data_IF_866059868185
#
_entry.id   IF_866059868185
#
_cell.length_a   1.000
_cell.length_b   1.000
_cell.length_c   1.000
_cell.angle_alpha   90.00
_cell.angle_beta   90.00
_cell.angle_gamma   90.00
#
_symmetry.space_group_name_H-M   'P 1'
#
loop_
_entity.id
_entity.type
_entity.pdbx_description
1 polymer ?
#
# COMPACT_ATOMS: atom_id res chain seq x y z
N UNK A 1 41.30 -6.67 46.69
CA UNK A 1 41.01 -8.49 46.82
C UNK A 1 39.48 -8.16 46.74
N UNK A 2 38.88 -7.82 45.56
CA UNK A 2 36.98 -7.70 45.38
C UNK A 2 36.75 -8.62 44.36
N UNK A 3 36.18 -9.53 44.91
CA UNK A 3 35.51 -11.10 44.25
C UNK A 3 34.90 -10.61 43.22
N UNK A 4 35.06 -11.39 41.92
CA UNK A 4 33.80 -11.19 40.81
C UNK A 4 32.95 -12.47 41.10
N UNK A 5 31.97 -12.25 41.48
CA UNK A 5 30.93 -13.65 41.40
C UNK A 5 30.64 -14.01 39.98
N UNK A 6 30.62 -15.25 39.62
CA UNK A 6 30.51 -15.16 37.99
C UNK A 6 28.64 -15.25 37.82
N UNK A 7 28.02 -14.58 37.34
CA UNK A 7 26.71 -15.29 37.15
C UNK A 7 26.39 -15.26 35.54
N UNK A 8 26.52 -17.06 35.26
CA UNK A 8 26.03 -17.59 33.76
C UNK A 8 27.75 -17.43 33.32
N UNK A 9 27.74 -19.12 32.83
CA UNK A 9 28.52 -19.53 32.22
C UNK A 9 28.81 -19.03 30.92
N UNK A 10 29.90 -18.07 30.31
CA UNK A 10 30.05 -17.90 28.88
C UNK A 10 30.20 -16.82 28.53
N UNK A 11 29.94 -15.36 29.68
CA UNK A 11 29.70 -14.24 29.34
C UNK A 11 31.33 -13.29 29.93
N UNK A 12 32.26 -13.19 29.59
CA UNK A 12 32.86 -11.87 30.21
C UNK A 12 33.30 -10.57 30.17
N UNK A 13 32.86 -10.33 31.17
CA UNK A 13 32.62 -8.35 31.06
C UNK A 13 33.81 -7.76 31.18
N UNK A 14 34.62 -7.20 30.07
CA UNK A 14 35.64 -6.06 29.97
C UNK A 14 35.83 -5.29 31.01
N UNK A 15 37.28 -4.52 31.63
CA UNK A 15 37.02 -3.67 32.65
C UNK A 15 36.97 -2.45 31.85
N UNK A 16 36.46 -2.07 30.41
CA UNK A 16 36.00 -1.12 29.92
C UNK A 16 34.35 -1.23 29.75
N UNK A 17 33.86 -1.81 30.42
CA UNK A 17 32.67 -2.18 30.61
C UNK A 17 32.31 -3.12 29.15
N UNK A 18 32.92 -3.25 28.28
CA UNK A 18 32.61 -4.04 27.24
C UNK A 18 32.56 -5.73 27.44
N UNK A 19 31.38 -6.58 26.39
CA UNK A 19 30.86 -7.58 26.96
C UNK A 19 31.46 -8.30 26.04
N UNK A 20 32.09 -9.43 25.92
CA UNK A 20 33.02 -10.85 25.08
C UNK A 20 31.84 -12.18 25.61
N UNK A 21 31.45 -12.73 24.45
CA UNK A 21 31.36 -13.74 24.06
C UNK A 21 31.94 -14.34 23.82
N UNK A 22 32.67 -15.79 24.55
CA UNK A 22 33.15 -16.90 23.81
C UNK A 22 32.44 -18.33 23.82
N UNK A 23 32.00 -18.59 22.62
CA UNK A 23 31.62 -20.35 22.55
C UNK A 23 30.06 -19.75 22.65
N UNK A 24 28.99 -19.92 21.19
CA UNK A 24 29.38 -21.61 20.48
C UNK A 24 29.84 -20.99 19.06
N UNK A 25 30.21 -21.97 17.81
CA UNK A 25 29.67 -21.57 16.80
C UNK A 25 28.55 -22.30 16.39
N UNK A 26 27.94 -21.35 15.83
CA UNK A 26 26.21 -21.84 15.36
C UNK A 26 26.17 -21.16 14.02
N UNK A 27 27.18 -21.02 13.31
CA UNK A 27 27.17 -20.38 11.66
C UNK A 27 26.49 -21.96 10.61
N UNK A 28 25.58 -21.56 10.63
CA UNK A 28 24.86 -22.93 9.69
C UNK A 28 23.14 -23.12 9.36
N UNK A 29 22.44 -22.66 9.95
CA UNK A 29 20.70 -22.95 9.90
C UNK A 29 19.74 -21.74 10.07
N UNK A 30 20.62 -20.75 10.56
CA UNK A 30 19.35 -19.44 10.13
C UNK A 30 18.94 -18.65 9.00
N UNK A 31 20.35 -18.79 8.37
CA UNK A 31 20.15 -18.06 6.97
C UNK A 31 19.08 -19.40 6.10
N UNK A 32 19.49 -20.35 6.12
CA UNK A 32 18.85 -21.36 5.26
C UNK A 32 17.20 -21.38 5.80
N UNK A 33 16.93 -21.05 7.23
CA UNK A 33 15.41 -21.38 7.72
C UNK A 33 14.84 -19.91 7.23
N UNK A 34 15.63 -19.20 7.10
CA UNK A 34 15.25 -17.52 6.45
C UNK A 34 14.43 -17.35 5.27
N UNK A 35 15.97 -18.35 4.41
CA UNK A 35 15.54 -18.35 3.25
C UNK A 35 14.64 -19.34 2.78
N UNK A 36 14.29 -20.50 3.44
CA UNK A 36 13.55 -21.67 3.17
C UNK A 36 11.72 -20.89 3.61
N UNK A 37 12.25 -20.53 4.68
CA UNK A 37 10.80 -19.49 5.27
C UNK A 37 9.95 -18.38 3.91
N UNK A 38 11.74 -17.36 3.19
CA UNK A 38 11.02 -16.56 2.42
C UNK A 38 10.74 -17.30 1.61
N UNK A 39 11.28 -18.10 0.67
CA UNK A 39 10.99 -18.97 -0.97
C UNK A 39 9.23 -20.08 -0.37
N UNK A 40 9.54 -20.15 1.07
CA UNK A 40 7.87 -21.49 1.10
C UNK A 40 7.07 -19.90 1.28
N UNK A 41 6.94 -18.86 1.62
CA UNK A 41 5.81 -18.21 1.86
C UNK A 41 5.64 -17.10 -0.24
N UNK A 42 7.08 -17.54 -1.06
CA UNK A 42 7.28 -17.59 -2.23
C UNK A 42 6.28 -18.25 -2.76
N UNK A 43 6.34 -19.74 -2.82
CA UNK A 43 5.71 -21.02 -3.18
C UNK A 43 4.49 -20.71 -2.92
N UNK A 44 4.09 -20.22 -1.85
CA UNK A 44 2.59 -20.15 -0.92
C UNK A 44 1.89 -19.48 -1.93
N UNK A 45 2.34 -18.03 -2.44
CA UNK A 45 1.60 -16.89 -3.22
C UNK A 45 2.07 -17.35 -4.81
N UNK A 46 2.90 -18.02 -5.34
CA UNK A 46 2.78 -18.30 -6.76
C UNK A 46 1.53 -19.64 -6.70
N UNK A 47 1.31 -20.48 -5.89
CA UNK A 47 0.41 -21.66 -6.06
C UNK A 47 -0.94 -20.75 -5.93
N UNK A 48 -0.97 -19.47 -5.23
CA UNK A 48 -2.36 -18.71 -5.06
C UNK A 48 -3.15 -18.63 -6.28
N UNK A 49 -2.02 -17.99 -7.10
CA UNK A 49 -2.66 -17.43 -8.45
C UNK A 49 -3.26 -18.75 -9.74
N UNK A 50 -3.58 -19.69 -9.40
CA UNK A 50 -4.12 -20.77 -9.81
C UNK A 50 -4.81 -21.96 -9.26
N UNK A 51 -5.30 -21.31 -8.34
CA UNK A 51 -6.42 -22.42 -7.59
C UNK A 51 -8.22 -22.13 -7.65
N UNK A 52 -8.41 -23.05 -9.49
CA UNK A 52 -9.22 -22.56 -9.47
C UNK A 52 -10.54 -22.57 -8.64
N UNK A 53 -11.22 -21.08 -8.67
CA UNK A 53 -12.23 -20.77 -8.08
C UNK A 53 -12.70 -20.17 -9.43
N UNK A 54 -14.39 -21.02 -9.71
CA UNK A 54 -15.04 -20.96 -10.58
C UNK A 54 -16.00 -19.43 -10.34
N UNK A 55 -15.30 -18.35 -9.75
CA UNK A 55 -15.99 -16.94 -9.52
C UNK A 55 -16.58 -16.91 -10.96
N UNK A 56 -17.98 -16.75 -11.50
CA UNK A 56 -18.87 -16.55 -12.72
C UNK A 56 -18.77 -14.89 -11.95
N UNK A 57 -18.13 -13.92 -12.39
CA UNK A 57 -18.29 -12.25 -12.55
C UNK A 57 -17.11 -12.10 -13.08
N UNK A 58 -16.62 -10.72 -14.46
CA UNK A 58 -16.18 -10.18 -14.70
C UNK A 58 -14.77 -10.61 -13.73
N UNK A 59 -13.63 -11.20 -14.09
CA UNK A 59 -12.33 -11.07 -13.50
C UNK A 59 -11.68 -9.71 -14.24
N UNK A 60 -11.36 -8.59 -13.74
CA UNK A 60 -11.33 -7.25 -14.70
C UNK A 60 -9.54 -7.63 -14.87
N UNK A 61 -9.51 -6.88 -16.19
CA UNK A 61 -8.02 -6.87 -16.84
C UNK A 61 -6.95 -6.80 -15.37
N UNK A 62 -6.12 -7.69 -15.96
CA UNK A 62 -4.91 -8.02 -14.77
C UNK A 62 -4.30 -6.29 -15.11
N UNK A 63 -3.71 -5.43 -13.97
CA UNK A 63 -2.87 -4.74 -14.03
C UNK A 63 -1.72 -4.95 -14.35
N UNK A 64 -1.43 -3.68 -15.71
CA UNK A 64 -0.10 -3.81 -16.46
C UNK A 64 0.83 -2.61 -15.88
N UNK A 65 1.87 -2.62 -15.88
CA UNK A 65 2.75 -1.77 -14.96
C UNK A 65 3.53 -1.19 -15.77
N UNK A 66 3.78 -0.37 -15.83
CA UNK A 66 5.55 0.14 -16.82
C UNK A 66 6.30 1.43 -15.87
N UNK A 67 7.40 1.76 -17.02
CA UNK A 67 7.37 2.84 -16.36
C UNK A 67 6.44 4.21 -16.90
N UNK A 68 6.54 5.20 -16.09
CA UNK A 68 5.45 6.64 -16.15
C UNK A 68 6.03 6.89 -17.54
N UNK A 69 5.26 6.81 -18.50
CA UNK A 69 5.18 7.51 -19.77
C UNK A 69 4.05 9.38 -20.25
N UNK A 70 4.13 9.47 -19.05
CA UNK A 70 3.48 11.04 -18.94
C UNK A 70 4.11 12.03 -18.47
N UNK A 71 4.52 12.83 -19.11
CA UNK A 71 5.84 14.32 -18.75
C UNK A 71 5.23 14.57 -17.01
N UNK A 72 6.38 15.19 -16.35
CA UNK A 72 6.35 16.07 -15.16
C UNK A 72 5.25 16.63 -14.92
N UNK A 73 4.80 18.00 -15.98
CA UNK A 73 4.12 18.80 -16.61
C UNK A 73 2.71 18.07 -15.90
N UNK A 74 2.07 17.13 -17.12
CA UNK A 74 1.07 17.27 -16.93
C UNK A 74 0.61 16.01 -16.07
N UNK A 75 1.94 15.38 -15.37
CA UNK A 75 1.36 14.32 -14.19
C UNK A 75 0.80 15.98 -12.71
N UNK A 76 2.00 16.96 -12.66
CA UNK A 76 1.54 17.87 -11.94
C UNK A 76 -0.04 18.58 -12.22
N UNK A 77 0.05 18.76 -13.32
CA UNK A 77 -1.40 19.22 -13.89
C UNK A 77 -2.78 18.31 -13.67
N UNK A 78 -2.62 16.79 -14.08
CA UNK A 78 -3.71 15.75 -13.49
C UNK A 78 -3.66 16.04 -12.11
N UNK A 79 -2.72 15.97 -11.21
CA UNK A 79 -2.37 16.31 -9.27
C UNK A 79 -3.32 17.41 -8.85
N UNK A 80 -3.13 18.29 -9.80
CA UNK A 80 -4.14 19.43 -9.34
C UNK A 80 -5.59 19.61 -9.33
N UNK A 81 -5.87 18.70 -10.66
CA UNK A 81 -7.10 18.00 -10.67
C UNK A 81 -7.38 17.07 -9.93
N UNK A 82 -7.19 16.55 -8.89
CA UNK A 82 -7.41 15.53 -8.02
C UNK A 82 -7.07 15.37 -6.38
N UNK A 83 -7.56 14.89 -6.22
CA UNK A 83 -9.28 14.21 -5.52
C UNK A 83 -10.30 15.71 -5.98
N UNK A 84 -11.25 15.67 -6.68
CA UNK A 84 -12.20 16.66 -7.17
C UNK A 84 -13.13 17.09 -6.04
N UNK A 85 -13.65 18.54 -5.89
CA UNK A 85 -14.11 18.48 -4.47
C UNK A 85 -15.63 17.81 -3.77
N UNK A 86 -16.18 17.03 -5.31
CA UNK A 86 -17.30 16.51 -4.60
C UNK A 86 -16.45 14.78 -4.19
N UNK A 87 -15.74 14.38 -4.54
CA UNK A 87 -14.62 13.33 -3.56
C UNK A 87 -14.35 13.27 -2.21
N UNK A 88 -13.83 14.86 -2.31
CA UNK A 88 -13.25 15.00 -0.71
C UNK A 88 -14.80 15.51 -0.11
N UNK A 89 -15.86 15.32 -0.78
CA UNK A 89 -17.31 15.68 0.44
C UNK A 89 -17.85 14.09 0.77
N UNK A 90 -17.49 13.52 -0.52
CA UNK A 90 -18.17 11.89 -0.67
C UNK A 90 -17.25 11.12 0.45
N UNK A 91 -16.23 11.47 0.99
CA UNK A 91 -14.83 10.56 2.00
C UNK A 91 -15.60 10.91 3.54
N UNK A 92 -16.19 12.40 3.16
CA UNK A 92 -17.03 12.65 4.66
C UNK A 92 -18.13 12.50 4.31
N UNK A 93 -19.07 12.27 4.01
CA UNK A 93 -20.47 11.61 4.32
C UNK A 93 -20.12 10.86 5.55
N UNK A 94 -21.20 11.47 6.79
CA UNK A 94 -21.73 11.01 8.09
C UNK A 94 -20.07 11.05 9.17
N UNK A 95 -19.73 12.20 8.11
CA UNK A 95 -18.47 12.93 9.36
C UNK A 95 -18.46 12.67 10.78
N UNK A 96 -19.44 14.09 11.12
CA UNK A 96 -20.10 14.16 12.41
C UNK A 96 -19.74 12.55 13.57
N UNK A 97 -21.06 12.08 12.85
CA UNK A 97 -20.99 10.42 13.58
C UNK A 97 -19.51 9.56 13.96
N UNK A 98 -18.41 10.13 13.32
CA UNK A 98 -17.47 9.60 13.12
C UNK A 98 -15.81 10.63 13.87
N UNK A 99 -16.33 11.37 14.41
CA UNK A 99 -15.69 12.51 15.11
C UNK A 99 -15.20 11.77 16.53
N UNK A 100 -14.30 11.51 17.48
CA UNK A 100 -14.65 11.10 18.14
C UNK A 100 -14.58 9.18 18.39
N UNK A 101 -14.55 8.45 17.42
CA UNK A 101 -14.64 7.40 17.18
C UNK A 101 -12.67 6.66 16.55
N UNK A 102 -12.28 5.49 17.11
CA UNK A 102 -10.90 5.06 16.81
C UNK A 102 -10.77 5.20 15.35
N UNK A 103 -9.32 5.68 15.41
CA UNK A 103 -8.69 5.69 13.67
C UNK A 103 -8.25 4.28 13.43
N UNK A 104 -9.72 3.85 12.40
CA UNK A 104 -9.22 2.47 11.90
C UNK A 104 -7.96 2.17 11.44
N UNK A 105 -7.05 2.76 10.88
CA UNK A 105 -5.57 2.70 10.27
C UNK A 105 -4.53 2.07 11.30
N UNK A 106 -4.71 4.00 12.46
CA UNK A 106 -3.88 4.11 13.44
C UNK A 106 -4.06 3.68 14.78
N UNK A 107 -3.95 2.60 15.48
CA UNK A 107 -4.41 1.88 16.58
C UNK A 107 -4.12 2.86 17.95
N UNK A 108 -5.40 3.40 18.76
CA UNK A 108 -4.98 4.58 19.80
C UNK A 108 -5.19 5.75 19.47
N UNK A 109 -5.02 5.95 18.25
CA UNK A 109 -6.09 7.47 17.63
C UNK A 109 -7.33 7.20 17.44
N UNK A 110 -7.57 8.70 17.60
CA UNK A 110 -8.98 9.10 16.98
C UNK A 110 -9.45 9.73 15.68
N UNK A 111 -10.15 9.89 15.21
CA UNK A 111 -11.15 10.87 14.08
C UNK A 111 -11.10 11.90 15.01
N UNK A 112 -10.18 12.99 14.40
CA UNK A 112 -10.73 13.94 15.05
C UNK A 112 -11.23 15.13 14.57
N UNK A 113 -11.16 15.14 13.27
CA UNK A 113 -11.20 16.60 12.37
C UNK A 113 -11.66 15.57 10.91
N UNK A 114 -12.62 16.03 9.50
CA UNK A 114 -12.66 15.75 8.18
C UNK A 114 -11.30 15.06 8.01
N UNK A 115 -11.82 13.88 7.39
CA UNK A 115 -11.02 12.93 6.77
C UNK A 115 -10.05 13.53 5.10
N UNK A 116 -9.20 12.97 4.71
CA UNK A 116 -8.97 13.25 3.30
C UNK A 116 -8.66 12.25 3.14
N UNK A 117 -9.25 12.68 1.29
CA UNK A 117 -9.55 11.65 0.44
C UNK A 117 -7.84 11.31 0.04
N UNK A 118 -7.53 9.77 0.34
CA UNK A 118 -6.54 9.17 0.03
C UNK A 118 -7.16 8.65 -1.79
N UNK A 119 -6.15 8.36 -2.16
CA UNK A 119 -5.68 7.20 -2.98
C UNK A 119 -5.68 5.83 -2.66
N UNK A 120 -6.72 4.97 -2.99
CA UNK A 120 -6.53 3.62 -2.71
C UNK A 120 -5.63 2.73 -3.30
N UNK A 121 -5.39 2.86 -4.94
CA UNK A 121 -4.32 2.62 -5.50
C UNK A 121 -3.95 3.71 -6.14
N UNK A 122 -2.67 4.31 -5.60
CA UNK A 122 -2.11 5.41 -5.65
C UNK A 122 -2.05 6.23 -6.94
N UNK A 123 -1.91 7.56 -7.17
CA UNK A 123 -1.81 8.30 -8.80
C UNK A 123 -0.41 7.93 -9.21
N UNK A 124 0.60 7.66 -8.48
CA UNK A 124 1.85 7.30 -9.01
C UNK A 124 2.28 6.23 -9.48
N UNK A 125 1.00 4.93 -8.89
CA UNK A 125 0.85 3.67 -9.79
C UNK A 125 0.03 3.73 -10.91
N UNK A 126 -0.94 4.70 -11.19
CA UNK A 126 -1.85 4.51 -12.19
C UNK A 126 -1.40 5.04 -13.35
N UNK A 127 -0.23 6.81 -13.10
CA UNK A 127 0.06 6.33 -14.06
C UNK A 127 1.27 6.28 -14.68
N UNK A 128 1.36 4.90 -14.02
CA UNK A 128 2.71 4.01 -14.84
C UNK A 128 1.62 2.81 -15.41
N UNK A 129 0.26 2.84 -14.84
CA UNK A 129 -0.32 1.80 -15.84
C UNK A 129 -0.53 1.70 -17.41
N UNK A 130 -0.33 0.66 -18.38
CA UNK A 130 -0.15 0.62 -19.24
C UNK A 130 -1.16 1.34 -19.97
N UNK A 131 -0.80 1.75 -21.13
CA UNK A 131 -1.88 2.74 -21.97
C UNK A 131 -2.35 3.74 -21.66
N UNK A 132 -2.26 3.98 -19.81
CA UNK A 132 -2.82 5.41 -19.42
C UNK A 132 -2.37 6.69 -20.20
N UNK A 133 -1.05 6.91 -20.98
CA UNK A 133 -0.59 7.62 -21.86
C UNK A 133 -0.92 8.02 -22.93
N UNK A 134 -2.08 6.79 -23.34
CA UNK A 134 -2.86 7.17 -24.65
C UNK A 134 -4.29 7.87 -24.24
N UNK A 135 -4.63 8.10 -23.37
CA UNK A 135 -5.76 8.51 -22.41
C UNK A 135 -5.91 9.78 -23.19
N UNK A 136 -7.05 10.75 -23.58
CA UNK A 136 -7.02 11.89 -23.25
C UNK A 136 -7.40 12.53 -21.86
N UNK A 137 -6.40 14.07 -21.57
CA UNK A 137 -6.34 15.16 -20.57
C UNK A 137 -7.97 14.38 -19.90
N UNK A 138 -8.99 14.34 -20.42
CA UNK A 138 -10.27 14.12 -19.61
C UNK A 138 -10.57 12.79 -19.31
N UNK A 139 -10.22 11.78 -19.77
CA UNK A 139 -10.19 10.80 -19.44
C UNK A 139 -9.18 9.85 -18.76
N UNK A 140 -8.02 10.07 -18.60
CA UNK A 140 -6.78 10.40 -17.55
C UNK A 140 -7.39 10.81 -16.26
N UNK A 141 -8.12 12.00 -16.41
CA UNK A 141 -8.99 12.66 -15.11
C UNK A 141 -10.05 11.84 -14.75
N UNK A 142 -11.06 11.58 -15.83
CA UNK A 142 -11.54 10.04 -15.37
C UNK A 142 -11.26 9.05 -14.31
N UNK A 143 -10.21 8.26 -15.22
CA UNK A 143 -9.94 7.13 -14.12
C UNK A 143 -8.71 7.84 -13.20
N UNK A 144 -8.67 8.68 -12.72
CA UNK A 144 -7.77 9.26 -11.76
C UNK A 144 -8.94 10.25 -10.47
N UNK A 145 -9.84 10.22 -11.19
CA UNK A 145 -11.78 10.73 -9.97
C UNK A 145 -12.31 9.48 -10.10
N UNK A 146 -12.02 8.53 -10.61
CA UNK A 146 -13.03 6.87 -10.34
C UNK A 146 -13.63 7.03 -8.47
N UNK A 147 -14.37 6.81 -8.60
CA UNK A 147 -15.20 7.06 -7.08
C UNK A 147 -14.87 6.23 -6.49
N UNK A 148 -14.77 4.85 -6.92
CA UNK A 148 -13.97 3.38 -5.93
C UNK A 148 -12.76 3.85 -5.68
N UNK A 149 -12.34 4.78 -6.22
CA UNK A 149 -10.52 4.59 -6.01
C UNK A 149 -10.01 5.85 -4.56
N UNK A 150 -11.12 5.91 -3.54
CA UNK A 150 -11.13 6.73 -2.44
C UNK A 150 -11.46 6.42 -1.51
N UNK A 151 -10.33 6.46 -0.51
CA UNK A 151 -11.10 6.56 1.16
C UNK A 151 -10.63 7.45 2.14
N UNK A 152 -11.44 7.66 2.94
CA UNK A 152 -11.52 8.51 4.06
C UNK A 152 -10.43 8.35 5.05
N UNK A 153 -9.08 8.61 5.41
CA UNK A 153 -8.30 8.89 5.86
C UNK A 153 -8.41 9.86 6.76
N UNK A 154 -7.48 9.78 8.20
CA UNK A 154 -7.45 10.88 9.30
C UNK A 154 -6.03 11.26 8.70
N UNK A 155 -5.99 12.86 8.95
CA UNK A 155 -4.83 13.39 8.67
C UNK A 155 -3.24 12.80 8.74
N UNK A 156 -3.31 11.98 10.23
CA UNK A 156 -2.24 11.70 10.29
C UNK A 156 -2.14 10.28 9.87
N UNK A 157 -3.10 9.27 9.42
CA UNK A 157 -2.92 7.91 8.56
C UNK A 157 -2.40 8.74 6.97
N UNK A 158 -3.89 9.47 6.30
CA UNK A 158 -3.00 10.23 5.07
C UNK A 158 -1.58 10.20 5.51
N UNK A 159 -1.09 10.88 6.17
CA UNK A 159 0.69 11.70 5.85
C UNK A 159 1.67 10.27 5.94
N UNK A 160 1.05 9.30 6.77
CA UNK A 160 1.97 8.11 7.23
C UNK A 160 2.00 7.24 6.11
N UNK A 161 0.82 7.27 5.31
CA UNK A 161 0.83 5.98 4.01
C UNK A 161 1.15 6.88 2.77
N UNK A 162 0.66 8.14 2.49
CA UNK A 162 1.50 8.50 1.34
C UNK A 162 1.31 7.96 0.34
N UNK A 163 1.99 7.69 -0.70
CA UNK A 163 2.06 7.15 -1.99
C UNK A 163 2.48 5.36 -1.87
N UNK A 164 2.72 4.85 -0.98
CA UNK A 164 2.87 3.54 -0.42
C UNK A 164 1.60 3.20 -0.77
N UNK A 165 1.92 1.55 -0.95
CA UNK A 165 0.71 0.42 -1.16
C UNK A 165 0.40 0.25 0.46
N UNK A 166 -1.28 -0.08 0.18
CA UNK A 166 -0.99 -0.92 1.52
C UNK A 166 -0.38 -2.19 2.22
N UNK A 167 0.09 -2.92 1.19
CA UNK A 167 1.01 -3.80 1.53
C UNK A 167 2.21 -3.10 2.12
N UNK A 168 2.82 -2.00 1.63
CA UNK A 168 4.14 -1.58 1.77
C UNK A 168 4.09 -0.71 2.99
N UNK A 169 2.74 -0.02 3.65
CA UNK A 169 2.69 0.60 4.93
C UNK A 169 2.07 0.08 5.97
N UNK A 170 3.43 -0.42 6.77
CA UNK A 170 3.60 -0.81 7.98
C UNK A 170 3.25 -0.19 9.44
N UNK A 171 3.71 0.63 9.02
CA UNK A 171 3.80 1.47 10.44
C UNK A 171 4.14 3.18 10.36
N UNK A 172 3.23 3.56 10.76
CA UNK A 172 3.64 5.09 11.25
C UNK A 172 4.17 5.39 12.48
N UNK A 173 5.66 5.61 10.90
CA UNK A 173 7.05 5.82 11.61
C UNK A 173 7.39 6.70 12.86
N UNK A 174 6.34 8.01 12.79
CA UNK A 174 6.55 9.11 13.54
C UNK A 174 6.14 8.90 15.07
N UNK A 175 5.39 8.19 15.24
CA UNK A 175 4.89 7.48 16.83
C UNK A 175 5.09 6.42 17.08
N UNK A 176 5.33 5.73 16.38
CA UNK A 176 6.61 3.82 16.03
C UNK A 176 4.84 3.15 16.30
N UNK A 177 3.66 3.66 15.66
CA UNK A 177 2.32 2.85 15.66
C UNK A 177 2.33 1.68 14.14
N UNK A 178 1.99 0.23 14.42
CA UNK A 178 1.48 -0.53 13.92
C UNK A 178 0.34 -0.32 13.08
N UNK A 179 0.35 -0.24 11.91
CA UNK A 179 -1.06 0.27 11.08
C UNK A 179 -1.41 -1.41 11.35
N UNK A 180 -3.00 -1.00 11.54
CA UNK A 180 -4.09 -2.23 12.21
C UNK A 180 -3.63 -2.98 11.01
N UNK A 181 -3.46 -4.19 11.59
CA UNK A 181 -3.86 -5.73 10.54
C UNK A 181 -4.96 -5.76 9.91
N UNK A 182 -5.68 -6.00 10.46
CA UNK A 182 -7.18 -6.14 9.64
C UNK A 182 -7.93 -4.85 8.99
N UNK A 183 -7.69 -3.80 8.96
CA UNK A 183 -7.78 -2.51 8.49
C UNK A 183 -6.77 -3.07 7.13
N UNK A 184 -5.41 -3.09 7.40
CA UNK A 184 -4.53 -3.30 6.02
C UNK A 184 -4.49 -4.34 5.03
N UNK A 185 -5.09 -5.58 5.84
CA UNK A 185 -5.84 -7.00 5.41
C UNK A 185 -6.91 -6.68 4.33
N UNK A 186 -7.80 -6.04 4.80
CA UNK A 186 -8.57 -5.37 3.74
C UNK A 186 -8.71 -4.67 2.75
N UNK A 187 -8.02 -3.56 3.46
CA UNK A 187 -7.55 -2.52 1.72
C UNK A 187 -6.25 -3.18 1.06
N UNK A 188 -5.68 -4.24 1.62
CA UNK A 188 -4.52 -5.05 0.22
C UNK A 188 -5.50 -5.77 -0.81
N UNK A 189 -6.59 -6.31 -0.03
CA UNK A 189 -7.58 -7.23 -1.30
C UNK A 189 -8.14 -6.17 -1.93
N UNK A 190 -8.78 -5.07 -1.58
CA UNK A 190 -9.29 -3.73 -2.05
C UNK A 190 -8.25 -3.14 -2.86
N UNK A 191 -7.38 -2.67 -2.71
CA UNK A 191 -6.34 -2.18 -4.15
C UNK A 191 -5.85 -2.79 -4.85
N UNK A 192 -6.02 -4.55 -4.91
CA UNK A 192 -5.75 -5.35 -5.90
C UNK A 192 -7.17 -5.10 -6.79
N UNK A 193 -8.09 -5.32 -6.08
CA UNK A 193 -9.52 -5.41 -7.00
C UNK A 193 -9.37 -3.71 -7.84
N UNK A 194 -9.47 -2.59 -6.99
CA UNK A 194 -9.08 -1.81 -8.23
C UNK A 194 -8.42 -1.73 -8.83
N UNK A 195 -6.78 -1.72 -8.65
CA UNK A 195 -5.87 -2.15 -9.97
C UNK A 195 -6.33 -3.09 -10.69
N UNK A 196 -7.55 -3.89 -10.90
CA UNK A 196 -7.87 -4.52 -12.32
C UNK A 196 -8.93 -3.73 -12.92
N UNK A 197 -9.53 -2.93 -11.76
CA UNK A 197 -11.05 -2.23 -12.40
C UNK A 197 -10.19 -1.04 -13.12
N UNK A 198 -9.44 -0.41 -12.63
CA UNK A 198 -8.71 0.86 -13.48
C UNK A 198 -8.21 0.80 -14.69
N UNK A 199 -7.29 -0.65 -14.57
CA UNK A 199 -6.39 -1.33 -15.81
C UNK A 199 -7.34 -1.66 -17.01
N UNK A 200 -8.80 -1.97 -16.43
CA UNK A 200 -9.55 -2.16 -17.46
C UNK A 200 -10.43 -1.06 -18.11
N UNK A 201 -10.76 -0.03 -16.84
CA UNK A 201 -11.21 1.16 -17.30
C UNK A 201 -10.09 2.06 -18.41
N UNK A 202 -9.15 2.05 -18.05
CA UNK A 202 -8.13 2.47 -19.28
C UNK A 202 -7.99 1.63 -20.41
N UNK A 203 -8.39 0.30 -20.73
CA UNK A 203 -8.09 -0.23 -21.60
C UNK A 203 -9.49 -0.46 -22.40
N UNK A 204 -10.55 0.15 -21.53
CA UNK A 204 -11.69 0.00 -22.31
C UNK A 204 -12.09 1.73 -23.33
N UNK A 205 -11.51 2.87 -22.78
CA UNK A 205 -10.84 4.13 -23.51
C UNK A 205 -9.90 4.11 -24.23
N UNK A 206 -9.45 3.63 -24.71
CA UNK A 206 -8.53 2.75 -25.65
C UNK A 206 -9.05 2.35 -26.50
N UNK A 207 -9.73 1.08 -26.13
CA UNK A 207 -10.50 0.47 -27.45
C UNK A 207 -11.44 1.85 -28.08
N UNK A 208 -11.87 2.82 -27.12
CA UNK A 208 -13.19 3.41 -27.58
C UNK A 208 -12.45 4.91 -28.49
N UNK A 209 -11.21 4.65 -28.21
CA UNK A 209 -10.69 5.85 -29.18
C UNK A 209 -10.28 5.21 -30.67
N UNK A 210 -10.05 4.45 -30.67
CA UNK A 210 -9.91 3.51 -31.52
C UNK A 210 -10.87 3.71 -32.74
N UNK A 211 -12.14 3.15 -32.23
CA UNK A 211 -13.13 3.10 -32.86
C UNK A 211 -13.94 4.51 -33.17
N UNK A 212 -13.87 5.29 -32.69
CA UNK A 212 -13.87 6.82 -33.14
C UNK A 212 -12.84 7.34 -34.42
N UNK A 213 -11.61 7.08 -34.46
CA UNK A 213 -10.44 7.14 -35.51
C UNK A 213 -11.05 6.69 -36.80
N UNK A 214 -11.37 5.10 -36.79
CA UNK A 214 -12.06 4.58 -38.09
C UNK A 214 -13.28 4.92 -38.65
N UNK A 215 -13.91 6.09 -38.17
CA UNK A 215 -15.11 6.65 -38.63
C UNK A 215 -14.89 8.06 -39.24
#
# INVERSE_FOLDING_TARGET
MDSVTPFVKGVEILPDGSVARTGTNYSGKFQEAHDASKASIQSRVSNLESGGVKVTGDIGTPPRYGERRISKELYDELRDGTPTAKLREKVNEGIEDKIGTPDPALPGKYITDRLQADYIVSMKNIAKMENFDKLTKEQQLKVLNNEENFLGLSEAANKSKGSKSYSDWTIYKKEKIEVDPKFREEMIKKEKELEMKLQKQIDDFVEGNKKDIDK
#
